data_IF_050983894037
#
_entry.id   IF_050983894037
#
_cell.length_a   1.000
_cell.length_b   1.000
_cell.length_c   1.000
_cell.angle_alpha   90.00
_cell.angle_beta   90.00
_cell.angle_gamma   90.00
#
_symmetry.space_group_name_H-M   'P 1'
#
loop_
_entity.id
_entity.type
_entity.pdbx_description
1 polymer ?
#
# COMPACT_ATOMS: atom_id res chain seq x y z
N UNK A 1 2.71 7.29 -23.10
CA UNK A 1 3.88 6.75 -23.47
C UNK A 1 4.70 5.91 -21.73
N UNK A 2 4.46 6.75 -20.71
CA UNK A 2 4.97 5.89 -19.47
C UNK A 2 4.08 4.62 -18.72
N UNK A 3 2.78 4.96 -19.40
CA UNK A 3 2.51 3.21 -19.23
C UNK A 3 2.88 2.08 -19.83
N UNK A 4 3.87 2.44 -20.33
CA UNK A 4 4.33 1.30 -21.36
C UNK A 4 5.66 0.71 -20.37
N UNK A 5 5.89 1.61 -19.33
CA UNK A 5 7.23 2.01 -18.62
C UNK A 5 6.75 1.13 -17.13
N UNK A 6 5.42 0.52 -17.12
CA UNK A 6 4.94 0.40 -15.52
C UNK A 6 4.95 -1.33 -15.68
N UNK A 7 5.32 -1.49 -14.89
CA UNK A 7 4.54 -3.25 -14.44
C UNK A 7 3.55 -3.49 -14.69
N UNK A 8 2.86 -4.80 -14.59
CA UNK A 8 1.16 -4.67 -14.82
C UNK A 8 1.28 -4.45 -13.22
N UNK A 9 1.66 -4.70 -12.24
CA UNK A 9 1.48 -4.96 -10.86
C UNK A 9 1.44 -3.59 -10.40
N UNK A 10 2.82 -2.51 -10.96
CA UNK A 10 2.50 -1.11 -10.42
C UNK A 10 1.64 -0.58 -11.43
N UNK A 11 1.27 -0.98 -12.11
CA UNK A 11 0.33 -0.07 -13.08
C UNK A 11 -1.31 -0.41 -12.84
N UNK A 12 -1.71 -1.79 -12.32
CA UNK A 12 -2.65 -2.31 -11.09
C UNK A 12 -2.60 -0.92 -10.08
N UNK A 13 -1.39 -0.85 -9.03
CA UNK A 13 -1.60 -0.06 -8.04
C UNK A 13 -1.92 1.31 -8.43
N UNK A 14 -1.28 1.97 -9.19
CA UNK A 14 -1.82 3.06 -9.51
C UNK A 14 -3.21 3.61 -9.74
N UNK A 15 -3.37 2.75 -10.27
CA UNK A 15 -4.92 2.62 -10.64
C UNK A 15 -5.98 2.87 -9.37
N UNK A 16 -5.08 1.78 -8.81
CA UNK A 16 -5.93 1.78 -7.26
C UNK A 16 -5.84 2.84 -5.96
N UNK A 17 -4.31 3.39 -6.81
CA UNK A 17 -4.28 4.20 -5.45
C UNK A 17 -5.45 5.82 -6.30
N UNK A 18 -5.17 5.81 -7.60
CA UNK A 18 -5.97 7.15 -7.96
C UNK A 18 -7.63 7.07 -7.43
N UNK A 19 -8.13 6.42 -6.59
CA UNK A 19 -8.97 5.61 -6.17
C UNK A 19 -9.64 5.91 -4.60
N UNK A 20 -7.98 5.89 -4.21
CA UNK A 20 -8.28 5.64 -3.03
C UNK A 20 -6.89 6.96 -2.52
N UNK A 21 -7.15 8.11 -3.01
CA UNK A 21 -5.78 9.06 -2.87
C UNK A 21 -5.48 9.23 -1.48
N UNK A 22 -6.26 9.18 -0.59
CA UNK A 22 -6.02 10.05 0.60
C UNK A 22 -5.65 8.05 1.71
N UNK A 23 -5.99 7.52 1.73
CA UNK A 23 -5.98 6.12 2.07
C UNK A 23 -4.33 5.13 1.77
N UNK A 24 -3.79 4.93 2.59
CA UNK A 24 -2.61 4.32 2.92
C UNK A 24 -3.24 2.85 1.88
N UNK A 25 -2.74 2.50 0.40
CA UNK A 25 -2.80 1.25 -0.10
C UNK A 25 -1.75 0.36 0.28
N UNK A 26 -2.39 -1.02 0.69
CA UNK A 26 -2.13 -2.03 1.13
C UNK A 26 -2.61 -3.18 -0.07
N UNK A 27 -1.64 -3.47 -0.78
CA UNK A 27 -1.80 -4.60 -1.97
C UNK A 27 -0.71 -5.72 -1.57
N UNK A 28 -1.78 -6.99 -1.47
CA UNK A 28 -1.74 -8.27 -1.42
C UNK A 28 -1.08 -8.65 -1.83
N UNK A 29 0.10 -9.22 -1.99
CA UNK A 29 1.19 -10.24 -2.96
C UNK A 29 1.87 -11.18 -1.90
N UNK A 30 1.42 -12.13 -2.50
CA UNK A 30 1.55 -13.73 -1.42
C UNK A 30 1.14 -13.20 -0.42
N UNK A 31 2.28 -13.60 0.64
CA UNK A 31 2.03 -13.22 1.77
C UNK A 31 2.49 -12.32 2.48
N UNK A 32 1.98 -11.04 1.98
CA UNK A 32 2.78 -9.73 2.05
C UNK A 32 2.21 -8.99 1.69
N UNK A 33 1.73 -7.87 2.35
CA UNK A 33 1.33 -6.14 1.84
C UNK A 33 2.14 -5.88 1.37
N UNK A 34 2.13 -4.86 0.02
CA UNK A 34 3.17 -4.17 -0.24
C UNK A 34 2.63 -3.03 -0.45
N UNK A 35 3.66 -1.93 -0.13
CA UNK A 35 3.28 -0.15 -0.19
C UNK A 35 4.02 0.18 -1.12
N UNK A 36 4.02 1.32 -2.10
CA UNK A 36 4.74 1.88 -2.85
C UNK A 36 4.65 3.28 -2.94
N UNK A 37 6.09 4.04 -3.34
CA UNK A 37 5.89 4.70 -3.54
C UNK A 37 5.57 6.00 -2.21
N UNK A 38 5.01 6.66 -2.20
CA UNK A 38 4.87 7.57 -1.26
C UNK A 38 4.17 7.06 0.03
N UNK A 39 3.04 6.10 0.00
CA UNK A 39 3.06 5.48 1.00
C UNK A 39 4.02 4.65 1.81
N UNK A 40 4.56 4.09 1.09
CA UNK A 40 6.01 3.04 0.98
C UNK A 40 6.46 3.95 2.36
N UNK A 41 7.31 5.35 2.21
CA UNK A 41 8.08 6.02 2.33
C UNK A 41 7.17 6.52 4.29
N UNK A 42 6.06 6.62 4.06
CA UNK A 42 5.55 7.81 4.79
C UNK A 42 5.04 6.14 6.13
N UNK A 43 4.50 4.98 5.23
CA UNK A 43 4.05 4.16 6.26
C UNK A 43 5.50 3.08 6.94
N UNK A 44 6.96 3.21 6.38
CA UNK A 44 7.92 2.76 7.05
C UNK A 44 8.09 3.62 7.83
N UNK A 45 8.05 4.99 7.95
CA UNK A 45 8.43 6.02 9.23
C UNK A 45 7.41 5.93 10.07
N UNK A 46 6.39 5.39 9.88
CA UNK A 46 5.35 5.07 11.50
C UNK A 46 5.40 4.54 11.52
N UNK A 47 5.70 3.51 10.66
CA UNK A 47 5.27 1.80 11.42
C UNK A 47 7.19 1.30 11.18
N UNK A 48 7.85 2.07 11.59
CA UNK A 48 9.04 1.14 11.52
C UNK A 48 9.44 0.19 10.32
N UNK A 49 9.29 0.39 9.53
CA UNK A 49 9.34 -0.65 8.40
C UNK A 49 10.59 -0.21 7.48
N UNK A 50 10.98 -1.43 6.93
CA UNK A 50 12.34 -1.58 5.99
C UNK A 50 11.63 -0.83 4.48
N UNK A 51 12.57 0.26 4.38
CA UNK A 51 12.36 1.16 3.18
C UNK A 51 12.79 0.52 1.78
N UNK A 52 12.46 -0.25 1.11
CA UNK A 52 13.57 -0.74 0.28
C UNK A 52 12.87 -0.14 -1.66
N UNK A 53 14.41 -0.26 -2.42
CA UNK A 53 14.31 0.49 -4.02
C UNK A 53 14.34 -0.94 -4.69
N UNK A 54 13.88 -1.00 -5.57
CA UNK A 54 13.66 -1.87 -6.45
C UNK A 54 13.47 -1.63 -8.19
N UNK A 55 14.33 -1.45 -9.06
CA UNK A 55 14.26 -1.30 -10.49
C UNK A 55 12.83 0.21 -10.47
N UNK A 56 13.00 0.45 -11.79
CA UNK A 56 12.08 1.53 -12.42
C UNK A 56 11.15 1.46 -12.58
N UNK A 57 10.09 2.27 -12.13
CA UNK A 57 8.65 1.92 -12.87
C UNK A 57 8.35 3.63 -13.62
N UNK A 58 8.02 4.07 -14.70
CA UNK A 58 7.49 5.49 -15.65
C UNK A 58 8.95 6.33 -15.21
N UNK A 59 9.80 5.95 -15.68
CA UNK A 59 11.42 6.17 -15.08
C UNK A 59 11.66 7.06 -13.46
N UNK A 60 11.24 6.77 -12.80
CA UNK A 60 11.66 6.61 -10.99
C UNK A 60 11.76 5.08 -10.46
N UNK A 61 12.65 5.18 -9.53
CA UNK A 61 12.56 4.09 -8.48
C UNK A 61 11.29 3.53 -8.10
N UNK A 62 11.16 2.45 -7.87
CA UNK A 62 10.00 2.22 -7.26
C UNK A 62 10.51 1.89 -6.00
N UNK A 63 9.95 2.45 -4.54
CA UNK A 63 10.42 2.51 -3.42
C UNK A 63 9.15 1.52 -2.73
N UNK A 64 9.69 0.73 -2.34
CA UNK A 64 7.92 -0.44 -1.30
C UNK A 64 8.55 -0.62 -0.03
N UNK A 65 7.77 -1.14 0.55
CA UNK A 65 7.56 -1.66 2.26
C UNK A 65 6.68 -2.64 2.06
N UNK A 66 6.82 -3.93 2.79
CA UNK A 66 6.57 -4.76 3.16
C UNK A 66 5.77 -5.31 4.15
N UNK A 67 4.76 -5.70 4.38
CA UNK A 67 4.05 -5.44 5.87
C UNK A 67 3.43 -7.87 5.83
N UNK A 68 4.23 -8.35 6.05
CA UNK A 68 3.74 -9.50 6.65
C UNK A 68 2.41 -10.01 6.68
N UNK A 69 1.29 -10.73 5.95
CA UNK A 69 0.28 -10.51 6.38
C UNK A 69 -0.25 -11.12 7.78
N UNK A 70 0.64 -12.07 8.15
CA UNK A 70 0.19 -12.49 9.61
C UNK A 70 0.08 -11.73 10.73
N UNK A 71 1.25 -10.57 10.01
CA UNK A 71 1.83 -9.70 11.73
C UNK A 71 0.52 -8.62 11.04
N UNK A 72 0.24 -8.12 10.07
CA UNK A 72 -0.46 -7.08 9.75
C UNK A 72 -1.35 -5.98 10.23
N UNK A 73 -2.60 -6.80 11.45
CA UNK A 73 -3.14 -6.23 12.26
C UNK A 73 -2.53 -4.89 13.22
N UNK A 74 -1.75 -5.63 13.77
CA UNK A 74 -1.15 -4.37 15.01
C UNK A 74 -0.99 -3.19 13.47
N UNK A 75 -0.06 -3.37 12.86
CA UNK A 75 0.56 -2.31 11.93
C UNK A 75 -1.21 -1.57 11.38
N UNK A 76 -1.79 -1.79 11.34
CA UNK A 76 -3.24 -1.64 10.91
C UNK A 76 -3.60 -0.96 12.06
N UNK A 77 -3.85 -1.71 12.50
CA UNK A 77 -4.30 -0.75 13.95
C UNK A 77 -3.58 0.77 14.57
N UNK A 78 -2.32 0.53 14.37
CA UNK A 78 -1.62 1.62 14.41
C UNK A 78 -1.73 3.19 13.77
N UNK A 79 -1.89 2.85 12.57
CA UNK A 79 -2.50 3.98 11.30
C UNK A 79 -3.82 4.36 11.49
N UNK A 80 -4.53 3.40 12.40
CA UNK A 80 -5.78 3.50 12.32
C UNK A 80 -6.19 4.63 13.57
N UNK A 81 -5.42 4.31 14.28
CA UNK A 81 -5.41 5.27 15.70
C UNK A 81 -4.49 6.68 15.21
N UNK A 82 -4.06 6.51 14.19
CA UNK A 82 -3.34 7.99 13.97
C UNK A 82 -4.11 8.29 13.63
N UNK A 83 -5.57 8.01 13.12
CA UNK A 83 -6.27 8.51 11.71
C UNK A 83 -6.50 8.44 10.47
N UNK A 84 -6.04 7.56 10.01
CA UNK A 84 -5.58 7.22 9.10
C UNK A 84 -6.41 6.33 8.38
N UNK A 85 -7.03 6.38 7.19
CA UNK A 85 -7.29 4.91 6.81
C UNK A 85 -6.44 4.04 6.11
N UNK A 86 -6.83 3.16 5.69
CA UNK A 86 -6.30 1.78 4.48
C UNK A 86 -7.21 1.16 3.65
N UNK A 87 -6.68 1.21 2.42
CA UNK A 87 -7.14 0.32 1.62
C UNK A 87 -6.58 -1.30 1.51
N UNK A 88 -7.16 -2.15 1.58
CA UNK A 88 -6.55 -3.05 1.78
C UNK A 88 -7.14 -3.94 0.39
N UNK A 89 -6.28 -4.60 -0.68
CA UNK A 89 -6.63 -4.63 -1.90
C UNK A 89 -5.58 -5.88 -2.57
N UNK A 90 -6.56 -6.90 -3.14
CA UNK A 90 -5.94 -8.27 -3.25
C UNK A 90 -5.65 -7.82 -5.06
N UNK A 91 -4.70 -8.42 -4.95
CA UNK A 91 -3.63 -8.45 -6.42
C UNK A 91 -4.72 -8.86 -7.96
N UNK A 92 -5.71 -9.75 -7.69
CA UNK A 92 -7.01 -10.61 -8.80
C UNK A 92 -7.98 -9.43 -8.70
N UNK A 93 -8.62 -9.10 -7.83
CA UNK A 93 -9.23 -8.21 -7.64
C UNK A 93 -9.49 -6.61 -7.70
N UNK A 94 -10.52 -5.96 -7.97
CA UNK A 94 -10.22 -4.66 -8.37
C UNK A 94 -10.99 -4.09 -7.57
N UNK A 95 -11.52 -4.82 -6.63
CA UNK A 95 -12.42 -3.77 -4.76
C UNK A 95 -11.78 -3.85 -4.19
N UNK A 96 -11.24 -2.79 -3.26
CA UNK A 96 -10.73 -3.08 -2.07
C UNK A 96 -11.66 -2.61 -0.66
N UNK A 97 -11.03 -3.24 0.48
CA UNK A 97 -11.89 -3.31 1.33
C UNK A 97 -11.12 -1.96 2.02
N UNK A 98 -12.00 -1.10 2.65
CA UNK A 98 -11.65 -0.09 2.88
C UNK A 98 -11.35 0.27 4.67
N UNK A 99 -10.82 0.76 5.68
CA UNK A 99 -10.65 0.75 6.93
C UNK A 99 -10.59 1.98 7.25
N UNK A 100 -11.11 2.56 8.45
CA UNK A 100 -11.32 3.86 9.16
C UNK A 100 -11.08 3.69 10.38
N UNK A 101 -10.76 5.04 11.05
CA UNK A 101 -10.95 4.39 12.67
C UNK A 101 -12.20 4.06 13.42
N UNK A 102 -13.70 4.60 12.57
CA UNK A 102 -14.67 4.19 12.82
C UNK A 102 -14.72 2.81 12.62
N UNK A 103 -14.28 2.44 11.50
CA UNK A 103 -14.71 0.89 11.60
C UNK A 103 -13.70 -0.17 12.55
N UNK A 104 -13.19 0.79 12.67
CA UNK A 104 -11.96 0.33 13.79
C UNK A 104 -12.85 -0.15 15.22
N UNK A 105 -13.68 0.94 15.39
CA UNK A 105 -14.23 0.76 16.96
C UNK A 105 -15.26 0.07 17.06
N UNK A 106 -15.98 -0.63 16.05
CA UNK A 106 -16.34 -1.74 15.84
C UNK A 106 -15.70 -2.82 16.17
#
# INVERSE_FOLDING_TARGET
MNTALHTPVIKQYLEIKARHKDSFVFFRMGDFYELFFEDAVKASEILNLTLTKRGKSGGEHVLLAGVPVHSSNRHIKTLLAQGKTIAICEQVEDSCLLYTSDAADE
#
